data_IF_750851857415
#
_entry.id   IF_750851857415
#
_cell.length_a   1.000
_cell.length_b   1.000
_cell.length_c   1.000
_cell.angle_alpha   90.00
_cell.angle_beta   90.00
_cell.angle_gamma   90.00
#
_symmetry.space_group_name_H-M   'P 1'
#
loop_
_entity.id
_entity.type
_entity.pdbx_description
1 polymer ?
#
# COMPACT_ATOMS: atom_id res chain seq x y z
N UNK A 1 -16.68 0.43 -4.63
CA UNK A 1 -15.50 -0.07 -5.13
C UNK A 1 -15.28 -1.43 -4.22
N UNK A 2 -14.12 -2.13 -5.10
CA UNK A 2 -13.74 -3.64 -4.57
C UNK A 2 -12.40 -3.20 -3.51
N UNK A 3 -12.47 -4.28 -2.27
CA UNK A 3 -11.05 -4.35 -1.41
C UNK A 3 -9.87 -4.13 -2.16
N UNK A 4 -9.90 -5.34 -3.15
CA UNK A 4 -8.77 -5.06 -4.01
C UNK A 4 -8.03 -3.66 -4.44
N UNK A 5 -9.29 -2.95 -5.02
CA UNK A 5 -8.72 -1.41 -5.42
C UNK A 5 -8.65 -0.86 -4.46
N UNK A 6 -9.46 -0.50 -3.42
CA UNK A 6 -8.97 0.68 -1.88
C UNK A 6 -7.00 -0.04 -1.84
N UNK A 7 -7.09 -0.81 -1.19
CA UNK A 7 -5.60 -1.88 -1.06
C UNK A 7 -4.55 -1.36 -2.12
N UNK A 8 -5.02 -1.40 -3.07
CA UNK A 8 -3.98 -1.24 -4.14
C UNK A 8 -3.63 0.31 -4.21
N UNK A 9 -4.51 0.78 -4.38
CA UNK A 9 -4.85 2.46 -4.04
C UNK A 9 -3.96 2.74 -2.58
N UNK A 10 -4.58 2.36 -1.28
CA UNK A 10 -3.57 2.70 0.14
C UNK A 10 -2.13 2.51 -0.33
N UNK A 11 -1.46 1.33 -0.79
CA UNK A 11 -0.20 0.77 -0.75
C UNK A 11 0.46 1.22 -1.66
N UNK A 12 -0.12 1.99 -2.99
CA UNK A 12 0.50 3.04 -3.48
C UNK A 12 1.17 3.55 -2.68
N UNK A 13 -0.33 4.81 -1.96
CA UNK A 13 0.12 5.78 -1.27
C UNK A 13 1.26 5.65 0.00
N UNK A 14 1.20 4.80 0.32
CA UNK A 14 2.35 4.49 1.34
C UNK A 14 4.17 4.25 0.60
N UNK A 15 3.66 3.71 -0.45
CA UNK A 15 4.83 3.78 -1.46
C UNK A 15 5.33 4.77 -1.63
N UNK A 16 4.54 5.73 -1.84
CA UNK A 16 5.05 6.76 -2.70
C UNK A 16 5.33 8.28 -1.45
N UNK A 17 4.52 7.57 -0.14
CA UNK A 17 5.02 8.80 0.90
C UNK A 17 6.52 8.17 1.33
N UNK A 18 6.78 6.98 1.25
CA UNK A 18 8.05 6.79 2.31
C UNK A 18 8.86 7.10 0.25
N UNK A 19 8.77 7.32 -0.76
CA UNK A 19 9.85 7.54 -1.66
C UNK A 19 10.05 6.44 -2.04
N UNK A 20 9.78 5.69 -2.10
CA UNK A 20 10.30 3.88 -2.69
C UNK A 20 9.85 3.37 -3.86
N UNK A 21 11.18 2.60 -4.61
CA UNK A 21 10.17 2.35 -5.96
C UNK A 21 9.71 0.86 -5.36
N UNK A 22 9.17 0.67 -6.60
CA UNK A 22 8.39 -0.82 -6.02
C UNK A 22 8.79 -1.99 -5.93
N UNK A 23 10.54 -2.14 -6.33
CA UNK A 23 11.28 -3.37 -5.66
C UNK A 23 11.95 -3.16 -4.50
N UNK A 24 12.02 -1.89 -3.84
CA UNK A 24 12.49 -1.76 -2.39
C UNK A 24 10.90 -1.93 -1.53
N UNK A 25 9.67 -1.31 -1.99
CA UNK A 25 8.73 -1.48 -1.12
C UNK A 25 7.73 -2.73 -0.93
N UNK A 26 8.24 -3.49 -2.11
CA UNK A 26 7.88 -5.19 -1.90
C UNK A 26 8.70 -5.49 -0.35
N UNK A 27 9.99 -5.31 -0.79
CA UNK A 27 11.03 -5.88 0.18
C UNK A 27 10.51 -5.44 1.69
N UNK A 28 10.12 -4.16 1.87
CA UNK A 28 9.77 -3.72 3.27
C UNK A 28 8.57 -4.41 3.38
N UNK A 29 7.36 -4.73 2.72
CA UNK A 29 5.99 -4.97 3.12
C UNK A 29 6.20 -6.65 2.98
N UNK A 30 7.21 -6.62 3.00
CA UNK A 30 7.28 -9.05 2.68
C UNK A 30 6.92 -9.88 1.74
N UNK A 31 7.00 -8.77 0.12
CA UNK A 31 6.54 -9.64 -0.90
C UNK A 31 7.12 -9.63 -1.86
N UNK A 32 6.90 -10.16 -2.91
CA UNK A 32 7.88 -10.29 -4.35
C UNK A 32 7.31 -9.33 -4.89
N UNK A 33 8.50 -8.85 -5.73
CA UNK A 33 7.79 -7.94 -6.49
C UNK A 33 7.28 -8.01 -7.40
N UNK A 34 6.65 -9.08 -8.35
CA UNK A 34 5.95 -9.61 -9.20
C UNK A 34 3.97 -9.40 -7.99
N UNK A 35 4.33 -10.01 -7.38
CA UNK A 35 3.14 -9.91 -6.68
C UNK A 35 2.49 -8.43 -6.08
N UNK A 36 3.45 -7.37 -5.74
CA UNK A 36 3.06 -6.38 -5.51
C UNK A 36 2.90 -5.74 -6.61
N UNK A 37 3.39 -5.71 -8.29
CA UNK A 37 2.62 -5.26 -9.27
C UNK A 37 1.40 -5.50 -9.29
N UNK A 38 1.17 -6.96 -9.36
CA UNK A 38 -0.58 -7.79 -9.48
C UNK A 38 -1.54 -6.64 -8.54
N UNK A 39 -0.93 -6.51 -7.49
CA UNK A 39 -1.46 -5.72 -6.44
C UNK A 39 -1.97 -4.40 -6.44
N UNK A 40 -0.86 -3.66 -6.83
CA UNK A 40 -1.13 -2.09 -7.16
C UNK A 40 -2.00 -1.97 -8.62
N UNK A 41 -1.84 -3.17 -9.36
CA UNK A 41 -2.61 -3.17 -10.92
C UNK A 41 -3.91 -3.70 -10.24
N UNK A 42 -4.90 -3.60 -9.18
CA UNK A 42 -6.04 -4.34 -8.93
C UNK A 42 -6.44 -5.99 -9.80
N UNK A 43 -5.23 -6.61 -10.02
CA UNK A 43 -5.65 -7.91 -10.52
C UNK A 43 -5.80 -8.95 -9.42
N UNK A 44 -5.74 -9.11 -8.22
CA UNK A 44 -5.61 -10.14 -7.20
C UNK A 44 -5.96 -9.75 -5.89
N UNK A 45 -6.64 -10.66 -5.57
CA UNK A 45 -7.40 -10.65 -4.27
C UNK A 45 -6.43 -11.30 -3.30
N UNK A 46 -6.40 -10.21 -1.92
CA UNK A 46 -5.25 -10.55 -0.84
C UNK A 46 -5.72 -10.98 0.67
N UNK A 47 -5.67 -11.85 0.98
CA UNK A 47 -5.88 -12.21 2.31
C UNK A 47 -5.25 -11.52 3.55
N UNK A 48 -6.69 -11.13 4.29
CA UNK A 48 -6.73 -10.57 5.45
C UNK A 48 -5.23 -10.52 5.86
N UNK A 49 -4.80 -11.54 6.23
CA UNK A 49 -3.58 -12.64 7.38
C UNK A 49 -2.19 -11.64 6.84
N UNK A 50 -2.31 -11.36 5.33
CA UNK A 50 -1.49 -10.73 4.26
C UNK A 50 -1.36 -9.42 4.50
N UNK A 51 -2.69 -8.95 4.48
CA UNK A 51 -3.04 -7.51 4.66
C UNK A 51 -2.50 -7.07 6.24
N UNK A 52 -2.89 -7.79 7.08
CA UNK A 52 -1.99 -7.52 8.79
C UNK A 52 -0.36 -7.50 8.60
N UNK A 53 0.13 -8.41 7.24
CA UNK A 53 1.87 -8.53 7.36
C UNK A 53 2.46 -7.27 7.21
N UNK A 54 1.41 -6.46 5.66
CA UNK A 54 2.18 -5.78 5.24
C UNK A 54 1.71 -4.11 6.51
N UNK A 55 0.75 -4.35 6.72
CA UNK A 55 0.65 -3.26 7.85
C UNK A 55 1.50 -3.42 9.27
N UNK A 56 1.81 -4.42 9.91
CA UNK A 56 2.80 -4.61 10.79
C UNK A 56 4.43 -4.22 10.15
N UNK A 57 4.33 -5.13 8.89
CA UNK A 57 6.04 -4.53 8.34
C UNK A 57 5.99 -2.89 7.75
N UNK A 58 5.02 -2.20 7.67
CA UNK A 58 4.74 -0.90 7.38
C UNK A 58 5.30 -0.08 8.69
N UNK A 59 4.25 -0.84 10.10
CA UNK A 59 5.05 0.05 11.09
C UNK A 59 6.27 -0.40 11.56
N UNK A 60 6.70 -1.12 11.60
CA UNK A 60 7.88 -1.89 12.04
C UNK A 60 9.41 -0.98 10.98
N UNK A 61 8.96 -0.53 9.52
CA UNK A 61 9.40 0.10 8.77
C UNK A 61 9.91 1.54 9.11
N UNK A 62 9.04 2.52 8.83
CA UNK A 62 8.62 3.55 9.55
C UNK A 62 7.60 3.58 10.91
N UNK A 63 8.44 4.26 12.02
CA UNK A 63 7.43 4.60 13.51
C UNK A 63 6.88 5.50 13.53
N UNK A 64 6.92 6.50 12.44
CA UNK A 64 5.52 7.50 12.87
C UNK A 64 4.64 6.57 11.63
N UNK A 65 4.78 5.50 10.77
CA UNK A 65 3.55 5.09 9.95
C UNK A 65 2.63 4.27 11.31
N UNK A 66 1.47 4.41 11.83
CA UNK A 66 0.99 3.68 12.72
C UNK A 66 -0.16 3.01 12.42
N UNK A 67 -0.30 2.08 11.63
CA UNK A 67 -1.48 1.53 11.02
C UNK A 67 -2.06 0.16 11.24
N UNK A 68 -3.21 -0.32 11.19
CA UNK A 68 -3.70 -1.38 11.29
C UNK A 68 -4.26 -2.31 9.95
N UNK A 69 -4.78 -3.19 9.49
CA UNK A 69 -4.72 -3.59 8.33
C UNK A 69 -6.42 -3.10 7.51
N UNK A 70 -6.94 -2.78 8.75
CA UNK A 70 -8.39 -1.69 8.39
C UNK A 70 -7.96 -0.08 7.31
N UNK A 71 -6.87 -0.06 8.28
CA UNK A 71 -6.62 1.71 7.12
C UNK A 71 -5.71 1.24 5.93
N UNK A 72 -5.85 0.16 5.36
CA UNK A 72 -5.23 -0.13 4.07
C UNK A 72 -6.32 -1.12 3.44
N UNK A 73 -7.38 -0.81 4.05
CA UNK A 73 -8.86 -1.78 3.22
C UNK A 73 -9.95 -0.42 3.04
N UNK A 74 -9.78 0.64 4.06
CA UNK A 74 -10.37 1.89 3.83
C UNK A 74 -10.63 2.78 3.51
N UNK A 75 -11.47 2.87 2.40
CA UNK A 75 -11.55 4.54 1.29
C UNK A 75 -11.38 5.19 2.05
N UNK A 76 -9.87 6.46 1.48
CA UNK A 76 -10.40 7.67 2.42
C UNK A 76 -10.16 8.50 1.15
N UNK A 77 -10.69 9.32 1.13
CA UNK A 77 -10.60 10.79 -0.15
C UNK A 77 -9.81 11.27 0.29
N UNK A 78 -9.14 11.63 0.85
CA UNK A 78 -8.25 12.63 1.50
C UNK A 78 -6.78 11.56 0.83
N UNK A 79 -6.67 10.97 1.60
CA UNK A 79 -5.26 9.77 1.34
C UNK A 79 -5.25 9.79 -0.21
N UNK A 80 -6.69 9.94 -0.84
CA UNK A 80 -6.39 9.55 -2.47
C UNK A 80 -6.21 10.83 -3.10
N UNK A 81 -6.87 11.70 -2.69
CA UNK A 81 -6.40 13.06 -3.33
C UNK A 81 -4.83 13.43 -3.21
N UNK A 82 -4.31 12.86 -2.13
CA UNK A 82 -2.55 13.08 -1.64
C UNK A 82 -1.85 12.22 -2.84
N UNK A 83 -2.59 11.14 -3.19
CA UNK A 83 -2.01 10.07 -3.88
C UNK A 83 -1.87 10.95 -5.07
N UNK A 84 -3.30 11.30 -5.75
CA UNK A 84 -3.27 12.24 -6.95
C UNK A 84 -2.12 13.19 -6.92
N UNK A 85 -2.06 13.66 -6.13
CA UNK A 85 -0.95 15.31 -6.19
C UNK A 85 0.55 14.22 -6.15
N UNK A 86 0.54 13.57 -5.62
CA UNK A 86 2.40 12.61 -5.69
C UNK A 86 2.50 12.18 -7.08
N UNK A 87 1.55 11.73 -7.63
CA UNK A 87 1.63 11.28 -8.89
C UNK A 87 1.27 12.05 -10.12
N UNK A 88 1.22 13.43 -9.94
CA UNK A 88 1.54 14.56 -10.60
C UNK A 88 3.06 15.34 -10.70
N UNK A 89 3.33 15.26 -9.54
CA UNK A 89 4.36 16.00 -9.39
C UNK A 89 5.97 15.34 -10.33
N UNK A 90 5.29 13.92 -10.67
CA UNK A 90 6.46 13.17 -11.92
C UNK A 90 6.43 13.66 -12.88
#
# INVERSE_FOLDING_TARGET
MKIRDVLAINLKYYRKKLNLPQEKFAEVIGTSLSYLNQIENKKVDVRSSTIDKFADNLNKYDKKIKITSIDLVVYDEHKITNYSRIDEKK
#
